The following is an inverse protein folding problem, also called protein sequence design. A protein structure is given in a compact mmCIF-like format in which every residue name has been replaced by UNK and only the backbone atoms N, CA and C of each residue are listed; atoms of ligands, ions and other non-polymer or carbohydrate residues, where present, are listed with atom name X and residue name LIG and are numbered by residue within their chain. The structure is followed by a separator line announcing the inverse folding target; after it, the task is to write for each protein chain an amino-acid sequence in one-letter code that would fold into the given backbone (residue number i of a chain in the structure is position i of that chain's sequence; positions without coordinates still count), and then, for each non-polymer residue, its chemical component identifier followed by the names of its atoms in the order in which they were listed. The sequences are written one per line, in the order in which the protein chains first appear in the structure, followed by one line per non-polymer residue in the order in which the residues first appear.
data_IF_047180942476
#
_entry.id   IF_047180942476
#
_cell.length_a   1.000
_cell.length_b   1.000
_cell.length_c   1.000
_cell.angle_alpha   90.00
_cell.angle_beta   90.00
_cell.angle_gamma   90.00
#
_symmetry.space_group_name_H-M   'P 1'
#
loop_
_entity.id
_entity.type
_entity.pdbx_description
1 polymer ?
#
# COMPACT_ATOMS: atom_id res chain seq x y z
N UNK A 1 -4.65 -1.39 16.40
CA UNK A 1 -3.48 -2.52 15.98
C UNK A 1 -2.05 -1.72 15.98
N UNK A 2 -1.34 -1.33 16.93
CA UNK A 2 -0.42 -0.79 16.88
C UNK A 2 1.33 -1.25 15.99
N UNK A 3 1.87 -0.86 15.47
CA UNK A 3 2.91 -0.91 14.45
C UNK A 3 3.95 -2.32 16.02
N UNK A 4 3.98 -2.95 15.78
CA UNK A 4 4.56 -3.73 17.23
C UNK A 4 6.20 -4.22 16.34
N UNK A 5 6.37 -4.06 15.48
CA UNK A 5 7.80 -4.67 14.75
C UNK A 5 8.14 -3.71 13.37
N UNK A 6 9.21 -3.72 13.35
CA UNK A 6 10.32 -3.38 12.16
C UNK A 6 9.71 -3.61 10.28
N UNK A 7 9.89 -2.90 9.77
CA UNK A 7 9.41 -2.95 8.26
C UNK A 7 7.50 -3.61 7.85
N UNK A 8 6.31 -2.98 9.07
CA UNK A 8 5.21 -3.08 8.54
C UNK A 8 5.04 -2.03 7.19
N UNK A 9 4.58 -2.36 6.22
CA UNK A 9 4.65 -1.51 4.85
C UNK A 9 3.20 -0.82 4.64
N UNK A 10 3.06 -0.01 4.34
CA UNK A 10 1.59 1.09 3.90
C UNK A 10 1.37 1.53 2.46
N UNK A 11 0.76 1.16 1.54
CA UNK A 11 0.29 1.53 0.68
C UNK A 11 -0.69 2.24 0.89
N UNK A 12 -0.04 3.79 0.04
CA UNK A 12 -1.25 5.03 0.04
C UNK A 12 -1.60 5.09 -1.13
N UNK A 13 -2.87 4.95 -1.76
CA UNK A 13 -3.10 5.61 -2.99
C UNK A 13 -2.84 7.67 -3.56
N UNK A 14 -3.25 7.54 -4.53
CA UNK A 14 -2.88 8.91 -5.31
C UNK A 14 -3.67 10.34 -4.60
N UNK A 15 -5.06 9.95 -3.51
CA UNK A 15 -5.79 10.64 -3.10
C UNK A 15 -5.11 10.78 -1.31
N UNK A 16 -3.87 10.45 -1.09
CA UNK A 16 -3.48 10.61 0.17
C UNK A 16 -4.13 9.56 1.35
N UNK A 17 -5.16 8.57 0.25
CA UNK A 17 -6.18 7.60 1.44
C UNK A 17 -5.49 5.87 1.83
N UNK A 18 -5.38 5.34 2.91
CA UNK A 18 -4.25 4.09 3.08
C UNK A 18 -5.55 3.13 2.32
N UNK A 19 -4.63 2.50 1.59
CA UNK A 19 -5.44 1.12 0.25
C UNK A 19 -5.32 -0.07 1.55
N UNK A 20 -3.80 -0.53 2.02
CA UNK A 20 -3.64 -1.94 2.65
C UNK A 20 -2.54 -1.85 3.06
N UNK A 21 -2.46 -2.42 4.21
CA UNK A 21 -1.15 -2.86 4.91
C UNK A 21 -0.36 -4.25 5.14
N UNK A 22 0.68 -4.43 4.55
CA UNK A 22 1.86 -5.54 4.42
C UNK A 22 2.05 -5.74 5.96
N UNK A 23 2.30 -7.05 6.26
CA UNK A 23 2.96 -7.47 7.76
C UNK A 23 4.42 -7.26 7.28
N UNK A 24 5.40 -7.37 7.89
CA UNK A 24 7.04 -7.72 8.46
C UNK A 24 7.44 -8.47 7.28
N UNK A 25 6.80 -9.90 7.79
CA UNK A 25 7.59 -10.88 6.35
C UNK A 25 6.52 -11.34 5.53
N UNK A 26 6.12 -9.92 4.91
CA UNK A 26 5.84 -10.23 3.64
C UNK A 26 6.71 -10.07 2.84
N UNK A 27 6.38 -10.94 1.71
CA UNK A 27 7.86 -10.93 0.39
C UNK A 27 7.90 -9.32 -0.27
N UNK A 28 8.86 -9.16 -0.70
CA UNK A 28 9.25 -7.53 -1.42
C UNK A 28 8.55 -7.35 -2.19
N UNK A 29 8.10 -8.12 -3.18
CA UNK A 29 7.54 -8.42 -4.51
C UNK A 29 5.81 -8.77 -3.94
N UNK A 30 5.73 -8.97 -3.06
CA UNK A 30 4.13 -9.69 -3.02
C UNK A 30 2.94 -8.71 -2.76
N UNK A 31 3.26 -7.37 -2.91
CA UNK A 31 2.61 -5.65 -3.52
C UNK A 31 2.84 -5.35 -4.85
N UNK A 32 3.30 -5.93 -5.70
CA UNK A 32 3.64 -4.98 -6.96
C UNK A 32 2.04 -5.37 -7.68
N UNK A 33 1.43 -6.03 -7.69
CA UNK A 33 0.14 -5.73 -8.81
C UNK A 33 -0.70 -4.52 -8.19
N UNK A 34 -0.99 -5.06 -6.50
CA UNK A 34 -1.75 -3.97 -5.41
C UNK A 34 -0.76 -2.04 -6.13
N UNK A 35 0.77 -2.33 -6.19
CA UNK A 35 0.74 -1.49 -6.58
C UNK A 35 0.75 -0.78 -8.47
N UNK A 36 0.85 -1.40 -9.42
CA UNK A 36 -0.04 -1.66 -10.69
C UNK A 36 -1.22 -1.05 -10.86
N UNK A 37 -1.70 -1.63 -10.31
CA UNK A 37 -3.59 -1.51 -9.87
C UNK A 37 -3.60 -0.16 -9.79
N UNK A 38 -3.00 0.53 -8.44
CA UNK A 38 -3.27 1.86 -7.97
C UNK A 38 -2.62 2.83 -9.21
N UNK A 39 -1.60 2.71 -9.80
CA UNK A 39 -0.96 3.20 -11.29
C UNK A 39 -1.75 3.38 -12.22
N UNK A 40 -2.75 2.27 -12.11
CA UNK A 40 -4.26 2.52 -13.19
C UNK A 40 -5.08 3.28 -13.11
N UNK A 41 -5.60 3.43 -12.10
CA UNK A 41 -6.81 4.44 -11.40
C UNK A 41 -6.61 5.49 -11.65
N UNK A 42 -7.30 6.59 -12.51
CA UNK A 42 -7.13 7.96 -12.39
C UNK A 42 -7.35 8.45 -11.00
N UNK A 43 -7.23 9.65 -10.89
CA UNK A 43 -6.85 10.46 -9.22
C UNK A 43 -8.43 10.79 -9.92
N UNK A 44 -9.24 11.35 -8.58
CA UNK A 44 -10.47 11.82 -8.47
C UNK A 44 -10.00 13.23 -8.38
N UNK A 45 -10.06 14.01 -9.11
CA UNK A 45 -10.27 14.97 -9.37
C UNK A 45 -11.38 15.85 -7.96
N UNK A 46 -11.33 16.64 -7.17
CA UNK A 46 -11.57 17.31 -6.26
C UNK A 46 -12.47 18.38 -6.45
#
# INVERSE_FOLDING_TARGET
DFVKWNFTKFLVDRNGQPYKRFAPKDRPLSFEEDIKTLLAQKTREK
#
